data_IF_150613995409
#
_entry.id   IF_150613995409
#
_cell.length_a   1.000
_cell.length_b   1.000
_cell.length_c   1.000
_cell.angle_alpha   90.00
_cell.angle_beta   90.00
_cell.angle_gamma   90.00
#
_symmetry.space_group_name_H-M   'P 1'
#
loop_
_entity.id
_entity.type
_entity.pdbx_description
1 polymer ?
#
# COMPACT_ATOMS: atom_id res chain seq x y z
N UNK A 1 -8.61 8.10 -13.53
CA UNK A 1 -9.65 8.11 -12.14
C UNK A 1 -10.52 7.22 -12.49
N UNK A 2 -10.12 5.61 -11.69
CA UNK A 2 -11.08 4.62 -11.75
C UNK A 2 -11.98 4.83 -10.36
N UNK A 3 -13.33 4.87 -10.87
CA UNK A 3 -14.62 5.22 -10.08
C UNK A 3 -14.20 3.92 -9.09
N UNK A 4 -14.01 4.37 -7.80
CA UNK A 4 -14.04 3.23 -6.91
C UNK A 4 -15.53 2.57 -6.64
N UNK A 5 -15.49 1.44 -7.20
CA UNK A 5 -16.67 0.69 -6.91
C UNK A 5 -17.24 0.52 -5.64
N UNK A 6 -18.41 0.66 -5.16
CA UNK A 6 -19.10 0.99 -3.66
C UNK A 6 -19.73 -0.31 -3.32
N UNK A 7 -19.64 -1.38 -2.94
CA UNK A 7 -20.28 -2.36 -2.46
C UNK A 7 -20.87 -2.35 -1.29
N UNK A 8 -20.79 -1.12 -0.66
CA UNK A 8 -21.55 -1.33 0.70
C UNK A 8 -23.19 -1.43 0.48
N UNK A 9 -23.78 -0.89 -0.78
CA UNK A 9 -25.28 -1.51 -0.91
C UNK A 9 -25.25 -3.58 -1.16
N UNK A 10 -24.47 -4.00 -1.51
CA UNK A 10 -24.50 -5.52 -1.75
C UNK A 10 -24.48 -6.29 -0.78
N UNK A 11 -23.32 -5.32 0.23
CA UNK A 11 -22.91 -5.78 1.91
C UNK A 11 -23.86 -5.64 2.98
N UNK A 12 -24.86 -4.47 2.59
CA UNK A 12 -26.07 -4.22 3.51
C UNK A 12 -27.20 -4.96 3.15
N UNK A 13 -27.34 -5.63 1.84
CA UNK A 13 -28.51 -6.56 1.39
C UNK A 13 -28.36 -7.84 1.96
N UNK A 14 -26.91 -8.30 1.59
CA UNK A 14 -26.40 -9.45 1.76
C UNK A 14 -26.63 -9.91 3.06
N UNK A 15 -26.11 -8.73 4.43
CA UNK A 15 -26.54 -8.79 5.82
C UNK A 15 -28.17 -8.94 5.91
N UNK A 16 -28.54 -8.41 5.50
CA UNK A 16 -30.02 -8.69 5.72
C UNK A 16 -30.63 -9.88 5.87
N UNK A 17 -30.26 -9.98 4.92
CA UNK A 17 -31.01 -11.19 3.85
C UNK A 17 -30.42 -12.84 4.10
N UNK A 18 -28.94 -13.09 4.06
CA UNK A 18 -28.39 -13.93 4.81
C UNK A 18 -28.18 -14.18 6.14
N UNK A 19 -28.26 -12.98 6.84
CA UNK A 19 -27.89 -13.15 8.12
C UNK A 19 -28.72 -12.67 9.06
N UNK A 20 -29.74 -11.40 8.82
CA UNK A 20 -30.47 -11.01 9.14
C UNK A 20 -32.22 -11.68 9.33
N UNK A 21 -32.28 -12.77 8.79
CA UNK A 21 -33.58 -13.22 8.22
C UNK A 21 -34.70 -12.48 7.38
N UNK A 22 -34.62 -11.64 6.86
CA UNK A 22 -34.67 -11.08 6.27
C UNK A 22 -35.12 -11.75 4.28
N UNK A 23 -36.48 -11.55 4.08
CA UNK A 23 -36.88 -12.52 2.75
C UNK A 23 -36.48 -11.79 1.52
N UNK A 24 -35.71 -12.06 0.51
CA UNK A 24 -35.11 -11.58 -0.61
C UNK A 24 -35.79 -10.98 -1.40
N UNK A 25 -36.48 -9.72 -1.57
CA UNK A 25 -37.44 -9.27 -2.13
C UNK A 25 -36.53 -8.56 -3.74
N UNK A 26 -37.43 -9.17 -5.15
CA UNK A 26 -37.09 -9.35 -6.29
C UNK A 26 -37.55 -7.76 -6.75
N UNK A 27 -37.22 -7.00 -6.05
CA UNK A 27 -37.97 -5.52 -6.44
C UNK A 27 -37.02 -5.25 -7.79
N UNK A 28 -37.49 -4.39 -8.65
CA UNK A 28 -36.66 -3.65 -9.74
C UNK A 28 -34.88 -2.87 -9.11
N UNK A 29 -35.50 -2.56 -8.23
CA UNK A 29 -34.16 -2.09 -7.55
C UNK A 29 -32.98 -3.11 -6.96
N UNK A 30 -33.59 -4.26 -6.46
CA UNK A 30 -32.77 -5.40 -6.15
C UNK A 30 -32.05 -6.42 -7.11
N UNK A 31 -32.91 -6.14 -8.06
CA UNK A 31 -32.45 -6.92 -9.72
C UNK A 31 -31.36 -6.17 -10.08
N UNK A 32 -31.70 -4.99 -9.86
CA UNK A 32 -30.40 -4.21 -10.66
C UNK A 32 -29.35 -3.78 -9.98
N UNK A 33 -29.20 -3.94 -8.96
CA UNK A 33 -27.94 -4.28 -7.63
C UNK A 33 -27.37 -5.27 -8.10
N UNK A 34 -28.25 -6.52 -8.06
CA UNK A 34 -27.28 -8.04 -8.35
C UNK A 34 -27.31 -8.19 -9.53
N UNK A 35 -27.74 -7.47 -10.87
CA UNK A 35 -27.40 -7.88 -11.90
C UNK A 35 -26.12 -6.87 -12.15
N UNK A 36 -25.98 -5.40 -11.46
CA UNK A 36 -24.77 -4.86 -11.92
C UNK A 36 -23.23 -5.36 -10.89
N UNK A 37 -23.59 -5.67 -9.36
CA UNK A 37 -22.80 -6.13 -9.20
C UNK A 37 -22.58 -7.97 -9.44
N UNK A 38 -23.39 -8.29 -10.04
CA UNK A 38 -22.65 -9.83 -10.76
C UNK A 38 -21.42 -9.43 -11.94
N UNK A 39 -22.09 -8.23 -12.50
CA UNK A 39 -20.61 -8.22 -13.61
C UNK A 39 -19.44 -7.67 -13.16
N UNK A 40 -19.27 -6.78 -11.97
CA UNK A 40 -18.60 -6.27 -11.10
C UNK A 40 -17.77 -6.90 -10.36
N UNK A 41 -18.28 -8.70 -10.13
CA UNK A 41 -17.37 -9.71 -9.12
C UNK A 41 -17.13 -10.76 -11.06
N UNK A 42 -17.17 -10.78 -12.37
CA UNK A 42 -16.79 -11.30 -13.63
C UNK A 42 -18.12 -12.68 -13.27
N UNK A 43 -19.32 -12.42 -13.18
CA UNK A 43 -20.71 -13.32 -13.47
C UNK A 43 -20.83 -12.76 -15.27
N UNK A 44 -21.45 -13.69 -15.78
CA UNK A 44 -21.76 -13.09 -17.01
C UNK A 44 -23.50 -12.35 -16.76
N UNK A 45 -24.01 -11.68 -17.84
CA UNK A 45 -25.17 -11.39 -17.63
C UNK A 45 -25.96 -12.20 -17.93
N UNK A 46 -25.76 -13.03 -18.63
CA UNK A 46 -27.15 -14.56 -19.19
C UNK A 46 -27.16 -15.16 -17.84
N UNK A 47 -26.17 -15.54 -17.23
CA UNK A 47 -26.09 -15.99 -15.98
C UNK A 47 -26.50 -15.17 -14.38
N UNK A 48 -26.49 -14.13 -14.67
CA UNK A 48 -27.42 -13.01 -13.92
C UNK A 48 -28.49 -13.25 -13.94
N UNK A 49 -28.95 -12.91 -15.24
CA UNK A 49 -30.20 -12.70 -15.77
C UNK A 49 -31.02 -14.14 -15.29
N UNK A 50 -30.24 -15.45 -15.11
CA UNK A 50 -30.86 -16.98 -15.17
C UNK A 50 -30.92 -16.88 -13.34
N UNK A 51 -29.98 -16.58 -12.79
CA UNK A 51 -30.27 -16.47 -11.28
C UNK A 51 -31.37 -15.46 -11.03
N UNK A 52 -31.81 -14.26 -11.61
CA UNK A 52 -32.88 -13.54 -11.09
C UNK A 52 -34.37 -13.98 -11.45
N UNK A 53 -34.56 -15.61 -11.98
CA UNK A 53 -35.69 -16.16 -11.93
C UNK A 53 -36.24 -16.40 -11.01
N UNK A 54 -35.59 -16.86 -10.09
CA UNK A 54 -36.00 -16.95 -8.61
C UNK A 54 -35.21 -16.34 -7.64
N UNK A 55 -36.62 -16.74 -6.54
CA UNK A 55 -35.83 -15.90 -5.55
C UNK A 55 -34.64 -16.78 -4.77
N UNK A 56 -34.96 -18.16 -5.17
CA UNK A 56 -34.28 -19.12 -4.36
C UNK A 56 -32.50 -19.04 -5.26
N UNK A 57 -32.49 -19.00 -6.60
CA UNK A 57 -31.55 -18.71 -7.13
C UNK A 57 -30.72 -17.21 -6.90
N UNK A 58 -31.68 -15.91 -6.91
CA UNK A 58 -30.97 -15.29 -6.79
C UNK A 58 -30.32 -14.66 -5.19
N UNK A 59 -31.04 -15.38 -4.32
CA UNK A 59 -30.38 -15.76 -2.83
C UNK A 59 -28.84 -16.62 -3.33
N UNK A 60 -28.88 -17.35 -3.80
CA UNK A 60 -27.25 -18.03 -4.50
C UNK A 60 -26.77 -16.80 -5.31
N UNK A 61 -26.88 -16.11 -6.32
CA UNK A 61 -26.63 -15.25 -6.90
C UNK A 61 -25.73 -13.96 -5.92
N UNK A 62 -26.49 -13.76 -4.93
CA UNK A 62 -26.52 -12.92 -3.68
C UNK A 62 -25.28 -13.42 -3.02
N UNK A 63 -25.45 -14.44 -2.64
CA UNK A 63 -24.34 -15.20 -1.69
C UNK A 63 -23.00 -15.23 -2.72
N UNK A 64 -23.51 -15.85 -4.01
CA UNK A 64 -21.52 -15.43 -4.53
C UNK A 64 -21.09 -14.55 -5.09
N UNK A 65 -21.89 -13.99 -5.37
CA UNK A 65 -21.84 -12.21 -5.17
C UNK A 65 -20.66 -11.56 -3.92
N UNK A 66 -21.28 -11.99 -3.13
CA UNK A 66 -20.29 -11.43 -1.76
C UNK A 66 -18.97 -12.48 -1.71
N UNK A 67 -19.04 -13.96 -1.53
CA UNK A 67 -17.96 -14.40 -1.56
C UNK A 67 -16.89 -13.92 -2.49
N UNK A 68 -17.00 -13.95 -3.98
CA UNK A 68 -16.75 -13.25 -4.58
C UNK A 68 -15.77 -11.87 -4.44
N UNK A 69 -16.21 -11.41 -3.74
CA UNK A 69 -16.12 -9.42 -3.13
C UNK A 69 -14.78 -10.05 -2.16
N UNK A 70 -15.65 -10.71 -0.87
CA UNK A 70 -14.90 -11.10 0.37
C UNK A 70 -13.57 -11.65 0.08
N UNK A 71 -13.56 -12.88 -0.43
CA UNK A 71 -12.80 -13.84 -0.76
C UNK A 71 -10.99 -13.62 -2.04
N UNK A 72 -11.64 -12.52 -2.90
CA UNK A 72 -10.82 -11.76 -3.37
C UNK A 72 -10.20 -10.40 -2.82
N UNK A 73 -11.05 -9.50 -1.89
CA UNK A 73 -10.08 -9.19 -1.06
C UNK A 73 -8.87 -9.40 -0.24
N UNK A 74 -9.58 -10.82 0.54
CA UNK A 74 -8.35 -11.02 1.51
C UNK A 74 -7.37 -11.69 0.47
N UNK A 75 -7.66 -12.44 -0.59
CA UNK A 75 -6.43 -12.98 -1.25
C UNK A 75 -5.40 -11.70 -1.73
N UNK A 76 -5.85 -11.05 -2.41
CA UNK A 76 -5.14 -9.82 -2.72
C UNK A 76 -4.85 -9.04 -1.73
N UNK A 77 -5.10 -9.10 -0.28
CA UNK A 77 -4.21 -8.27 0.55
C UNK A 77 -3.21 -8.84 1.30
N UNK A 78 -3.68 -10.30 1.15
CA UNK A 78 -2.28 -11.31 1.54
C UNK A 78 -1.40 -11.53 0.55
N UNK A 79 -1.48 -11.55 -0.60
CA UNK A 79 -0.60 -11.92 -1.28
C UNK A 79 0.19 -10.18 -1.77
N UNK A 80 -0.26 -9.41 -1.47
CA UNK A 80 0.27 -7.97 -1.47
C UNK A 80 1.30 -7.62 -0.34
N UNK A 81 0.70 -8.11 0.88
CA UNK A 81 1.63 -7.90 1.99
C UNK A 81 3.03 -9.00 1.79
N UNK A 82 2.13 -10.07 1.88
CA UNK A 82 3.90 -11.15 1.09
C UNK A 82 4.70 -10.38 -0.01
N UNK A 83 4.20 -9.70 -0.73
CA UNK A 83 4.68 -9.08 -2.15
C UNK A 83 5.94 -8.12 -1.82
N UNK A 84 5.20 -7.08 -0.48
CA UNK A 84 6.02 -5.88 0.01
C UNK A 84 6.97 -6.41 0.79
N UNK A 85 6.91 -7.96 1.56
CA UNK A 85 8.02 -8.40 2.85
C UNK A 85 9.12 -9.21 1.29
N UNK A 86 8.79 -10.04 0.66
CA UNK A 86 9.42 -9.69 -0.60
C UNK A 86 10.30 -8.98 -0.88
N UNK A 87 9.53 -7.93 -1.64
CA UNK A 87 10.39 -6.64 -1.93
C UNK A 87 11.43 -5.67 -1.03
N UNK A 88 11.03 -5.73 -0.10
CA UNK A 88 11.76 -5.12 1.35
C UNK A 88 13.20 -6.42 1.63
N UNK A 89 12.89 -7.38 1.40
CA UNK A 89 13.99 -8.21 1.32
C UNK A 89 15.26 -8.42 0.12
N UNK A 90 14.41 -7.41 -0.79
CA UNK A 90 15.20 -7.61 -2.27
C UNK A 90 14.75 -9.13 -3.11
N UNK A 91 14.13 -9.90 -2.84
CA UNK A 91 13.25 -10.93 -3.43
C UNK A 91 11.87 -10.63 -4.58
N UNK A 92 12.88 -9.46 -5.69
CA UNK A 92 11.80 -9.04 -6.64
C UNK A 92 11.05 -10.42 -7.58
N UNK A 93 11.68 -11.33 -8.02
CA UNK A 93 11.04 -12.46 -8.48
C UNK A 93 9.77 -12.83 -8.10
N UNK A 94 10.32 -13.47 -6.36
CA UNK A 94 9.08 -13.84 -5.44
C UNK A 94 8.34 -13.22 -5.83
N UNK A 95 8.29 -11.51 -5.31
CA UNK A 95 7.25 -10.49 -5.14
C UNK A 95 6.37 -10.71 -6.33
N UNK A 96 7.08 -10.81 -7.69
CA UNK A 96 6.69 -11.17 -8.68
C UNK A 96 5.42 -11.87 -9.02
N UNK A 97 5.81 -13.21 -8.72
CA UNK A 97 5.14 -15.12 -8.11
C UNK A 97 3.63 -14.56 -7.58
N UNK A 98 3.60 -14.32 -6.13
CA UNK A 98 2.88 -13.12 -5.48
C UNK A 98 1.64 -12.89 -6.26
N UNK A 99 1.98 -11.62 -7.33
CA UNK A 99 0.65 -11.10 -7.78
C UNK A 99 0.42 -12.48 -9.43
N UNK A 100 1.55 -13.04 -9.58
CA UNK A 100 0.86 -14.01 -10.71
C UNK A 100 0.21 -15.28 -10.51
N UNK A 101 0.11 -15.47 -9.04
CA UNK A 101 -0.16 -16.50 -8.37
C UNK A 101 -2.17 -15.94 -8.22
N UNK A 102 -2.06 -14.35 -7.78
CA UNK A 102 -3.23 -14.08 -7.57
C UNK A 102 -3.78 -13.93 -8.91
N UNK A 103 -3.52 -13.92 -9.99
CA UNK A 103 -4.11 -13.56 -11.57
C UNK A 103 -4.44 -14.89 -11.82
N UNK A 104 -3.68 -16.00 -11.77
CA UNK A 104 -3.89 -17.49 -12.19
C UNK A 104 -5.44 -17.51 -11.65
N UNK A 105 -6.05 -17.09 -10.59
CA UNK A 105 -7.49 -17.44 -9.78
C UNK A 105 -8.05 -16.43 -9.58
N UNK A 106 -7.64 -15.19 -9.64
CA UNK A 106 -8.94 -14.24 -9.67
C UNK A 106 -9.83 -13.83 -10.67
N UNK A 107 -11.10 -14.02 -10.28
CA UNK A 107 -12.01 -13.55 -11.37
C UNK A 107 -12.69 -12.24 -11.25
N UNK A 108 -12.24 -11.59 -10.26
CA UNK A 108 -13.08 -10.20 -10.30
C UNK A 108 -11.96 -9.33 -10.82
N UNK A 109 -12.08 -8.69 -11.91
CA UNK A 109 -11.72 -7.85 -12.81
C UNK A 109 -11.13 -6.68 -11.79
N UNK A 110 -11.93 -6.35 -10.97
CA UNK A 110 -10.86 -4.51 -10.53
C UNK A 110 -9.98 -4.83 -9.26
N UNK A 111 -10.16 -6.78 -8.87
CA UNK A 111 -8.71 -7.09 -8.22
C UNK A 111 -7.85 -7.77 -9.50
N UNK A 112 -8.01 -8.22 -10.15
CA UNK A 112 -7.01 -8.62 -11.32
C UNK A 112 -6.44 -7.71 -11.65
N UNK A 113 -6.75 -6.32 -12.11
CA UNK A 113 -6.46 -5.16 -12.43
C UNK A 113 -5.40 -4.57 -11.49
N UNK A 114 -5.66 -4.75 -10.32
CA UNK A 114 -5.04 -4.07 -9.29
C UNK A 114 -3.46 -5.08 -8.98
N UNK A 115 -4.00 -6.33 -9.11
CA UNK A 115 -2.54 -7.19 -9.43
C UNK A 115 -1.60 -6.78 -10.25
N UNK A 116 -2.07 -6.57 -11.60
CA UNK A 116 -1.72 -6.66 -13.29
C UNK A 116 -0.79 -5.17 -12.46
N UNK A 117 -1.15 -4.51 -11.99
CA UNK A 117 -0.29 -3.12 -11.59
C UNK A 117 0.46 -3.01 -10.42
N UNK A 118 0.30 -3.93 -9.69
CA UNK A 118 1.47 -4.33 -9.13
C UNK A 118 2.69 -5.34 -9.47
N UNK A 119 2.20 -6.01 -10.22
CA UNK A 119 3.03 -7.18 -10.85
C UNK A 119 3.99 -6.38 -12.07
N UNK A 120 3.21 -5.54 -12.40
CA UNK A 120 3.80 -3.97 -13.37
C UNK A 120 5.20 -3.88 -12.40
N UNK A 121 4.88 -3.10 -11.74
CA UNK A 121 5.68 -2.52 -10.99
C UNK A 121 6.38 -3.09 -10.00
N UNK A 122 6.55 -4.55 -9.69
CA UNK A 122 7.39 -5.15 -9.59
C UNK A 122 8.26 -5.33 -10.89
N UNK A 123 7.69 -5.77 -11.68
CA UNK A 123 8.81 -6.41 -12.65
C UNK A 123 9.39 -4.81 -13.15
N UNK A 124 9.14 -3.67 -13.35
CA UNK A 124 9.82 -2.60 -13.37
C UNK A 124 11.13 -2.55 -12.40
N UNK A 125 10.76 -2.55 -11.54
CA UNK A 125 11.81 -2.44 -10.36
C UNK A 125 12.90 -3.95 -10.57
N UNK A 126 12.17 -4.75 -10.41
CA UNK A 126 13.20 -5.80 -11.67
C UNK A 126 14.50 -5.70 -12.34
N UNK A 127 13.67 -4.94 -13.47
CA UNK A 127 14.78 -4.23 -14.65
C UNK A 127 15.51 -3.21 -13.64
N UNK A 128 14.88 -2.45 -12.81
CA UNK A 128 16.07 -1.35 -12.35
C UNK A 128 16.89 -2.20 -11.89
N UNK A 129 16.93 -3.36 -10.68
CA UNK A 129 18.00 -4.14 -10.43
C UNK A 129 18.88 -4.57 -11.19
N UNK A 130 18.22 -4.96 -12.84
CA UNK A 130 19.26 -5.90 -13.64
C UNK A 130 19.77 -4.92 -14.80
N UNK A 131 19.29 -3.96 -14.82
CA UNK A 131 20.06 -2.49 -15.68
C UNK A 131 20.75 -1.54 -14.81
N UNK A 132 20.25 -1.27 -13.79
CA UNK A 132 21.11 -0.13 -12.95
C UNK A 132 19.88 1.00 -13.70
N UNK A 133 19.54 1.11 -14.60
CA UNK A 133 18.78 2.03 -15.04
C UNK A 133 17.71 2.55 -14.45
N UNK A 134 17.10 3.99 -14.11
CA UNK A 134 16.16 4.62 -13.19
C UNK A 134 14.70 4.36 -14.13
N UNK A 135 13.71 4.49 -13.75
CA UNK A 135 12.28 4.76 -14.34
C UNK A 135 11.58 5.65 -13.77
N UNK A 136 11.43 6.64 -14.69
CA UNK A 136 10.20 7.97 -14.16
C UNK A 136 9.08 7.22 -13.90
N UNK A 137 8.44 6.21 -13.77
CA UNK A 137 7.28 5.42 -13.52
C UNK A 137 6.87 4.97 -12.20
N UNK A 138 8.18 4.26 -11.90
CA UNK A 138 8.48 4.14 -10.36
C UNK A 138 8.62 4.69 -9.00
N UNK A 139 8.29 3.96 -7.88
CA UNK A 139 8.27 5.39 -6.42
C UNK A 139 10.19 5.28 -6.08
N UNK A 140 10.24 6.60 -6.26
CA UNK A 140 11.98 7.13 -5.85
C UNK A 140 12.78 5.68 -4.91
N UNK A 141 12.45 6.04 -3.81
CA UNK A 141 12.93 5.17 -2.72
C UNK A 141 12.92 3.80 -3.37
N UNK A 142 11.86 2.86 -3.30
CA UNK A 142 12.11 1.74 -4.23
C UNK A 142 13.25 1.30 -5.15
N UNK A 143 13.36 2.60 -6.05
CA UNK A 143 14.40 2.16 -6.84
C UNK A 143 15.88 2.46 -6.80
N UNK A 144 15.87 2.99 -5.44
CA UNK A 144 16.63 2.89 -4.73
C UNK A 144 17.50 2.54 -3.90
N UNK A 145 16.30 1.43 -3.34
CA UNK A 145 16.62 0.02 -2.51
C UNK A 145 17.00 -1.49 -3.94
N UNK A 146 16.55 -1.19 -5.07
CA UNK A 146 16.61 -2.13 -5.87
C UNK A 146 18.41 -1.36 -6.42
N UNK A 147 18.46 -0.85 -6.52
CA UNK A 147 20.05 -0.29 -6.68
C UNK A 147 20.68 -0.24 -5.70
N UNK A 148 20.64 0.06 -4.40
CA UNK A 148 21.46 -0.73 -3.15
C UNK A 148 21.88 -2.12 -3.49
N UNK A 149 20.78 -2.75 -3.58
CA UNK A 149 20.50 -4.21 -3.72
C UNK A 149 22.02 -4.57 -4.96
N UNK A 150 22.08 -4.03 -6.19
CA UNK A 150 22.37 -4.31 -7.14
C UNK A 150 23.95 -4.07 -6.65
N UNK A 151 24.36 -3.10 -6.14
CA UNK A 151 25.56 -2.78 -5.78
C UNK A 151 26.18 -4.12 -4.77
N UNK A 152 25.56 -3.87 -3.75
CA UNK A 152 25.45 -5.21 -2.92
C UNK A 152 26.22 -6.60 -3.55
N UNK A 153 25.11 -7.07 -4.79
CA UNK A 153 25.93 -7.61 -5.10
C UNK A 153 27.24 -7.88 -6.39
N UNK A 154 27.88 -6.75 -6.07
CA UNK A 154 29.08 -6.17 -6.78
C UNK A 154 29.03 -6.00 -7.71
N UNK A 155 27.84 -5.65 -8.53
CA UNK A 155 27.41 -4.54 -9.58
C UNK A 155 27.85 -3.21 -9.62
N UNK A 156 29.10 -2.72 -10.03
CA UNK A 156 29.24 -1.35 -10.24
C UNK A 156 27.91 -0.31 -11.22
N UNK A 157 27.78 0.76 -9.89
CA UNK A 157 27.11 2.00 -10.11
C UNK A 157 27.46 2.95 -11.14
N UNK A 158 26.91 3.01 -12.08
CA UNK A 158 27.01 4.10 -12.99
C UNK A 158 26.45 5.40 -13.17
N UNK A 159 26.90 6.80 -12.90
CA UNK A 159 26.36 7.75 -12.48
C UNK A 159 25.48 8.40 -13.40
N UNK A 160 24.51 8.21 -13.90
CA UNK A 160 23.47 8.43 -15.18
C UNK A 160 22.91 9.73 -14.70
N UNK A 161 22.46 10.49 -15.48
CA UNK A 161 22.08 12.12 -14.94
C UNK A 161 20.56 11.84 -14.38
N UNK A 162 19.96 10.67 -14.72
CA UNK A 162 18.57 10.51 -13.98
C UNK A 162 18.70 9.94 -12.73
N UNK A 163 19.94 9.07 -12.41
CA UNK A 163 20.05 8.38 -11.10
C UNK A 163 20.75 9.66 -10.26
N UNK A 164 21.63 11.08 -10.83
CA UNK A 164 22.01 12.26 -10.14
C UNK A 164 20.23 13.17 -9.93
N UNK A 165 19.48 13.27 -10.97
CA UNK A 165 18.03 13.71 -10.35
C UNK A 165 17.53 13.11 -9.62
N UNK A 166 17.38 11.89 -9.32
CA UNK A 166 16.80 10.75 -8.40
C UNK A 166 17.02 11.00 -7.49
N UNK A 167 18.82 11.30 -6.94
CA UNK A 167 19.19 11.79 -5.62
C UNK A 167 18.84 12.87 -4.90
N UNK A 168 19.16 13.96 -6.14
CA UNK A 168 18.55 15.24 -5.87
C UNK A 168 17.32 15.82 -5.44
N UNK A 169 16.40 14.77 -5.95
CA UNK A 169 14.64 15.03 -5.74
C UNK A 169 14.50 14.02 -4.38
N UNK A 170 15.16 13.22 -3.70
CA UNK A 170 15.15 12.16 -2.58
C UNK A 170 15.90 13.01 -1.69
N UNK A 171 16.74 13.06 -1.69
CA UNK A 171 17.88 13.25 -0.76
C UNK A 171 17.27 14.78 0.28
N UNK A 172 16.46 15.47 0.12
CA UNK A 172 16.14 16.59 0.99
C UNK A 172 14.72 15.93 1.67
N UNK A 173 14.01 14.61 1.37
CA UNK A 173 12.97 13.88 1.68
C UNK A 173 13.43 13.51 2.92
N UNK A 174 14.68 13.00 3.06
CA UNK A 174 15.62 11.96 4.19
C UNK A 174 16.29 13.24 5.07
N UNK A 175 15.88 14.28 4.78
CA UNK A 175 16.79 15.65 5.73
C UNK A 175 18.52 15.92 5.29
N UNK A 176 18.76 15.20 4.06
CA UNK A 176 19.53 15.73 3.30
C UNK A 176 19.89 17.68 2.92
N UNK A 177 20.90 18.30 2.80
CA UNK A 177 20.89 19.41 2.88
C UNK A 177 21.49 19.29 0.81
N UNK A 178 21.71 20.02 0.09
CA UNK A 178 21.61 20.29 -1.31
C UNK A 178 23.21 19.99 -1.00
N UNK A 179 24.14 21.31 -0.37
CA UNK A 179 25.25 20.85 -0.24
C UNK A 179 26.00 19.08 -0.17
N UNK A 180 25.56 18.93 1.02
CA UNK A 180 25.71 17.65 1.01
C UNK A 180 25.68 16.43 -0.21
N UNK A 181 24.65 16.67 -0.71
CA UNK A 181 23.82 15.91 -2.59
C UNK A 181 24.52 16.63 -3.51
N UNK A 182 24.94 17.68 -3.42
CA UNK A 182 25.72 17.80 -4.75
C UNK A 182 27.87 17.10 -4.75
N UNK A 183 28.12 17.40 -3.47
CA UNK A 183 29.02 17.06 -2.92
C UNK A 183 29.46 15.37 -2.87
N UNK A 184 28.51 14.91 -2.65
CA UNK A 184 28.16 13.39 -3.06
C UNK A 184 28.82 13.27 -4.30
N UNK A 185 27.07 13.30 -5.30
CA UNK A 185 27.53 13.50 -6.47
C UNK A 185 28.51 13.65 -7.41
N UNK A 186 29.40 13.96 -6.86
CA UNK A 186 30.74 13.90 -7.55
C UNK A 186 31.19 12.38 -7.75
N UNK A 187 31.20 11.44 -7.51
CA UNK A 187 31.68 10.47 -7.36
C UNK A 187 30.80 9.44 -7.56
N UNK A 188 30.73 8.12 -8.42
CA UNK A 188 29.93 6.80 -7.85
C UNK A 188 30.10 6.32 -6.85
N UNK A 189 31.34 6.45 -5.82
CA UNK A 189 31.35 6.35 -4.44
C UNK A 189 30.35 6.99 -3.68
N UNK A 190 30.65 8.41 -3.82
CA UNK A 190 29.62 9.35 -3.24
C UNK A 190 28.25 8.86 -3.18
N UNK A 191 27.30 9.01 -4.13
CA UNK A 191 26.31 8.80 -4.86
C UNK A 191 25.46 7.64 -3.99
N UNK A 192 26.73 6.52 -3.96
CA UNK A 192 26.49 5.41 -3.22
C UNK A 192 26.66 5.38 -2.09
N UNK A 193 27.45 6.14 -1.38
CA UNK A 193 26.71 6.73 -0.05
C UNK A 193 25.97 7.50 0.57
N UNK A 194 25.27 8.54 -0.13
CA UNK A 194 24.14 9.03 -0.37
C UNK A 194 22.65 8.20 -0.15
N UNK A 195 22.81 7.47 -1.40
CA UNK A 195 21.66 6.39 -1.54
C UNK A 195 21.79 5.53 0.05
N UNK A 196 22.57 5.18 0.07
CA UNK A 196 22.29 4.52 1.53
C UNK A 196 21.78 4.68 3.06
N UNK A 197 22.48 5.84 2.84
CA UNK A 197 22.03 7.48 3.81
C UNK A 197 21.19 7.76 3.91
N UNK A 198 19.80 8.22 2.96
CA UNK A 198 18.67 8.28 2.16
C UNK A 198 17.77 7.00 3.39
N UNK A 199 18.15 5.85 2.71
CA UNK A 199 17.33 4.53 3.02
C UNK A 199 17.96 4.30 4.48
N UNK A 200 18.81 4.47 5.01
CA UNK A 200 19.13 4.32 6.13
C UNK A 200 17.96 5.49 7.04
N UNK A 201 18.45 6.17 6.86
CA UNK A 201 17.60 7.75 7.52
C UNK A 201 15.64 7.29 7.81
N UNK A 202 15.85 6.46 6.59
CA UNK A 202 14.00 6.12 6.13
C UNK A 202 13.93 4.93 6.90
N UNK A 203 14.61 4.08 7.00
CA UNK A 203 14.27 2.87 7.93
C UNK A 203 14.24 2.88 9.45
N UNK A 204 15.36 3.35 9.48
CA UNK A 204 15.25 4.20 11.38
C UNK A 204 14.85 5.36 11.61
N UNK A 205 13.84 5.96 10.80
CA UNK A 205 12.73 7.33 11.31
C UNK A 205 11.62 6.32 11.24
N UNK A 206 11.28 5.15 10.66
CA UNK A 206 10.03 4.64 10.35
C UNK A 206 10.01 4.01 11.80
N UNK A 207 11.10 2.96 11.63
CA UNK A 207 11.59 2.40 13.26
C UNK A 207 11.20 3.31 14.54
N UNK A 208 11.59 4.27 14.41
CA UNK A 208 11.32 5.62 15.63
C UNK A 208 9.91 6.01 15.68
N UNK A 209 9.66 6.51 14.99
CA UNK A 209 8.15 6.83 14.84
C UNK A 209 7.09 5.75 15.24
N UNK A 210 7.34 4.80 14.51
CA UNK A 210 5.95 3.43 15.12
C UNK A 210 5.87 3.06 16.14
N UNK A 211 7.32 3.22 17.32
CA UNK A 211 8.01 2.68 18.13
C UNK A 211 7.02 4.01 19.06
N UNK A 212 7.13 4.90 18.97
CA UNK A 212 6.84 6.09 19.37
C UNK A 212 5.37 6.15 20.02
N UNK A 213 4.59 6.05 18.64
CA UNK A 213 3.20 5.94 18.60
C UNK A 213 2.45 4.97 19.46
N UNK A 214 3.20 3.99 19.36
CA UNK A 214 2.70 2.72 20.38
C UNK A 214 2.93 3.10 22.12
N UNK A 215 3.90 3.35 22.39
CA UNK A 215 4.23 3.91 23.66
C UNK A 215 3.19 5.22 23.73
N UNK A 216 3.04 6.20 23.12
CA UNK A 216 2.21 7.43 23.34
C UNK A 216 0.54 7.09 23.12
N UNK A 217 0.27 5.87 22.43
CA UNK A 217 -1.01 5.94 22.58
C UNK A 217 -1.61 5.06 23.81
N UNK A 218 -0.27 3.83 24.33
CA UNK A 218 -0.38 3.24 25.41
C UNK A 218 -0.52 3.87 26.60
N UNK A 219 0.30 5.45 27.01
CA UNK A 219 0.27 6.25 27.69
C UNK A 219 -0.83 7.40 27.84
N UNK A 220 -1.28 7.78 26.63
CA UNK A 220 -2.53 8.67 26.89
C UNK A 220 -3.68 7.37 26.91
N UNK A 221 -3.30 6.32 26.71
CA UNK A 221 -4.93 5.32 26.96
C UNK A 221 -4.90 4.75 28.75
N UNK A 222 -3.63 5.60 29.65
CA UNK A 222 -3.64 4.99 30.73
C UNK A 222 -3.55 6.12 31.43
N UNK A 223 -4.12 7.25 30.48
CA UNK A 223 -4.35 8.65 31.52
C UNK A 223 -3.40 9.30 31.61
N UNK A 224 -2.04 9.29 31.26
CA UNK A 224 -0.56 9.94 31.05
C UNK A 224 -0.25 10.77 29.87
N UNK A 225 -0.94 12.12 29.66
CA UNK A 225 -0.86 12.87 28.67
C UNK A 225 0.57 12.85 28.40
N UNK A 226 1.21 13.35 29.77
CA UNK A 226 2.72 14.25 29.84
C UNK A 226 3.46 13.35 29.29
N UNK A 227 3.39 12.28 29.84
CA UNK A 227 4.06 10.97 29.37
C UNK A 227 4.08 10.91 27.31
N UNK A 228 2.73 10.79 27.14
CA UNK A 228 2.35 10.83 25.90
C UNK A 228 3.06 11.88 24.80
N UNK A 229 3.15 13.47 25.68
CA UNK A 229 3.48 14.37 24.93
C UNK A 229 5.15 14.16 24.94
N UNK A 230 5.75 13.55 25.41
CA UNK A 230 7.25 13.33 25.96
C UNK A 230 7.81 12.25 24.78
N UNK A 231 6.83 11.50 24.54
CA UNK A 231 7.23 10.63 23.48
C UNK A 231 7.40 11.13 21.97
N UNK A 232 6.53 12.30 21.61
CA UNK A 232 6.52 12.68 20.78
C UNK A 232 7.70 13.84 20.59
N UNK A 233 8.13 14.69 21.51
CA UNK A 233 9.05 15.59 21.74
C UNK A 233 10.51 14.59 22.06
N UNK A 234 10.38 13.89 22.39
CA UNK A 234 11.49 12.57 22.22
C UNK A 234 12.19 12.24 20.65
N UNK A 235 11.12 12.25 19.60
CA UNK A 235 10.94 11.81 18.22
C UNK A 235 11.83 13.37 17.77
N UNK A 236 10.84 14.11 17.87
CA UNK A 236 11.31 15.88 17.42
C UNK A 236 12.50 16.03 17.52
N UNK A 237 13.37 15.76 18.80
CA UNK A 237 14.40 15.47 19.15
C UNK A 237 15.99 15.27 18.23
N UNK A 238 15.31 14.24 17.85
CA UNK A 238 16.35 13.75 16.95
C UNK A 238 16.14 12.72 15.33
N UNK A 239 15.08 13.28 15.15
CA UNK A 239 14.66 13.04 13.98
C UNK A 239 14.63 13.83 13.05
N UNK A 240 15.06 13.50 11.34
CA UNK A 240 15.66 14.74 10.25
C UNK A 240 15.30 14.40 9.46
N UNK A 241 14.12 13.08 8.85
CA UNK A 241 13.13 12.87 7.99
C UNK A 241 11.37 14.02 8.11
N UNK A 242 11.89 14.87 7.29
CA UNK A 242 10.81 15.86 7.56
C UNK A 242 9.56 15.21 7.72
N UNK A 243 8.61 13.75 6.51
CA UNK A 243 7.72 13.11 7.01
C UNK A 243 7.23 12.71 8.38
N UNK A 244 8.47 11.75 8.73
CA UNK A 244 8.04 11.74 10.31
C UNK A 244 8.38 12.61 11.42
N UNK A 245 9.13 14.20 11.19
CA UNK A 245 8.85 15.39 12.14
C UNK A 245 7.48 15.53 11.94
N UNK A 246 6.63 15.52 10.53
CA UNK A 246 5.49 16.14 10.39
C UNK A 246 4.29 15.42 11.74
N UNK A 247 4.34 14.20 11.36
CA UNK A 247 3.62 13.21 11.92
C UNK A 247 3.69 13.13 13.56
N UNK A 248 5.21 13.40 13.85
CA UNK A 248 5.08 13.51 15.24
C UNK A 248 4.46 14.82 15.98
N UNK A 249 4.59 16.00 15.09
CA UNK A 249 4.38 17.55 15.51
C UNK A 249 2.30 17.46 15.36
N UNK A 250 2.19 16.26 14.26
CA UNK A 250 0.50 16.55 14.23
C UNK A 250 0.06 15.43 15.37
N UNK A 251 0.47 14.24 16.09
CA UNK A 251 -0.06 13.64 16.95
C UNK A 251 0.36 14.89 18.26
N UNK A 252 1.46 15.46 18.39
CA UNK A 252 1.70 16.58 19.57
C UNK A 252 0.67 17.46 19.65
N UNK A 253 -0.21 17.86 18.09
CA UNK A 253 -0.94 19.09 18.16
C UNK A 253 -2.35 18.06 19.06
N UNK A 254 -2.28 17.05 18.53
CA UNK A 254 -4.03 15.97 19.10
C UNK A 254 -4.15 16.37 20.13
N UNK A 255 -2.71 15.80 20.86
CA UNK A 255 -2.99 15.25 22.18
C UNK A 255 -2.66 16.85 23.10
N UNK A 256 -2.68 18.35 22.87
CA UNK A 256 -2.35 19.28 23.34
C UNK A 256 -4.24 19.75 23.16
N UNK A 257 -4.62 19.25 21.87
CA UNK A 257 -6.41 19.56 21.44
C UNK A 257 -7.38 19.01 22.93
N UNK A 258 -8.34 20.02 23.03
CA UNK A 258 -9.31 19.45 24.09
C UNK A 258 -10.20 17.90 23.98
N UNK A 259 -10.13 17.37 24.76
CA UNK A 259 -11.05 15.91 24.70
C UNK A 259 -11.93 16.05 23.83
N UNK A 260 -12.42 15.17 23.03
CA UNK A 260 -13.30 14.63 22.44
C UNK A 260 -14.54 15.10 22.75
N UNK A 261 -15.58 15.59 22.52
CA UNK A 261 -17.02 16.06 23.41
C UNK A 261 -17.53 14.47 23.32
N UNK A 262 -18.09 13.91 23.98
CA UNK A 262 -18.51 12.51 24.39
C UNK A 262 -20.09 12.95 24.15
#
# INVERSE_FOLDING_TARGET
MSAKIDWNSIRNLAQRVLEGDEPLELTEGTRALLLRTAQEVGISQPDAEDALRSVTTASTLLKEVVRRIDDGADRLDDARLAMYDLRDQGDLEGACKQMRDVLAVEVVPVYRKRAEGMLEEMTQLAEVAASGRVSASLPDRDQLAALERRIQQGHALELAEELCALLRRTAPTAGIIEAETEEALKSPGGAEALMRMILSRFREGKKRITRALFRMTSLRDAGNLDGARQQMRDVLAVEVVPLYREMAEEQLRGLDGPPPES
#
